data_IF_012712740375
#
_entry.id   IF_012712740375
#
_cell.length_a   1.000
_cell.length_b   1.000
_cell.length_c   1.000
_cell.angle_alpha   90.00
_cell.angle_beta   90.00
_cell.angle_gamma   90.00
#
_symmetry.space_group_name_H-M   'P 1'
#
loop_
_entity.id
_entity.type
_entity.pdbx_description
1 polymer ?
#
# COMPACT_ATOMS: atom_id res chain seq x y z
N UNK A 1 5.63 -11.26 15.33
CA UNK A 1 5.88 -10.07 15.97
C UNK A 1 4.36 -8.80 15.31
N UNK A 2 4.03 -8.09 16.20
CA UNK A 2 2.61 -7.44 15.71
C UNK A 2 3.84 -6.23 14.98
N UNK A 3 2.91 -5.75 13.94
CA UNK A 3 3.42 -4.58 13.02
C UNK A 3 2.67 -3.36 14.14
N UNK A 4 3.87 -2.51 13.86
CA UNK A 4 2.96 -1.18 14.82
C UNK A 4 2.41 -0.47 13.97
N UNK A 5 0.95 0.41 14.38
CA UNK A 5 0.32 1.10 14.12
C UNK A 5 0.45 2.36 12.53
N UNK A 6 1.51 2.72 12.57
CA UNK A 6 2.30 3.22 11.85
C UNK A 6 2.43 2.70 10.59
N UNK A 7 3.38 1.27 10.76
CA UNK A 7 3.53 0.58 9.73
C UNK A 7 2.38 -0.18 8.94
N UNK A 8 1.01 -0.41 10.03
CA UNK A 8 -0.09 -0.94 9.32
C UNK A 8 -0.64 0.30 8.27
N UNK A 9 -1.11 1.38 8.78
CA UNK A 9 -1.20 2.20 7.62
C UNK A 9 -0.68 2.93 6.77
N UNK A 10 0.35 2.84 6.69
CA UNK A 10 1.59 3.27 5.65
C UNK A 10 1.29 2.30 4.60
N UNK A 11 1.40 0.46 5.03
CA UNK A 11 0.82 -0.56 4.07
C UNK A 11 -0.64 0.01 3.47
N UNK A 12 -1.36 0.44 4.49
CA UNK A 12 -3.13 0.26 3.81
C UNK A 12 -3.07 1.47 2.76
N UNK A 13 -2.18 2.79 3.21
CA UNK A 13 -2.43 3.53 2.08
C UNK A 13 -1.12 3.27 0.77
N UNK A 14 -0.43 2.66 1.20
CA UNK A 14 0.60 2.31 -0.03
C UNK A 14 -0.28 1.41 -1.22
N UNK A 15 -1.29 -0.26 -0.68
CA UNK A 15 -2.26 -0.46 -1.18
C UNK A 15 -3.48 0.08 -1.53
N UNK A 16 -3.77 0.91 -1.43
CA UNK A 16 -5.16 2.36 -2.02
C UNK A 16 -4.84 2.61 -2.77
N UNK A 17 -6.32 2.53 -3.63
CA UNK A 17 -6.56 3.36 -4.48
C UNK A 17 -6.38 4.26 -5.10
N UNK A 18 -5.96 5.15 -5.94
CA UNK A 18 -6.26 6.82 -6.22
C UNK A 18 -7.60 7.35 -6.24
N UNK A 19 -8.28 6.55 -6.07
CA UNK A 19 -9.95 7.05 -6.60
C UNK A 19 -10.33 6.59 -4.79
N UNK A 20 -9.76 5.96 -4.27
CA UNK A 20 -9.89 6.10 -3.08
C UNK A 20 -9.40 7.14 -1.78
N UNK A 21 -8.37 7.66 -2.22
CA UNK A 21 -7.76 8.85 -1.79
C UNK A 21 -7.98 10.33 -2.22
N UNK A 22 -8.61 10.19 -3.76
CA UNK A 22 -8.32 11.42 -4.19
C UNK A 22 -9.82 11.94 -3.98
N UNK A 23 -10.69 11.45 -3.06
CA UNK A 23 -11.92 12.59 -2.68
C UNK A 23 -11.61 13.37 -1.38
N UNK A 24 -10.60 12.82 -1.00
CA UNK A 24 -9.69 13.64 0.49
C UNK A 24 -9.04 14.04 0.46
N UNK A 25 -8.58 14.63 -1.03
CA UNK A 25 -7.19 15.39 -1.71
C UNK A 25 -7.03 16.47 -0.76
N UNK A 26 -8.53 17.82 -0.77
CA UNK A 26 -8.52 18.71 -0.74
C UNK A 26 -8.19 18.52 1.33
N UNK A 27 -9.11 17.73 1.96
CA UNK A 27 -8.84 17.82 3.41
C UNK A 27 -7.11 17.62 3.84
N UNK A 28 -6.76 16.88 3.23
CA UNK A 28 -4.99 16.63 3.31
C UNK A 28 -4.20 17.57 2.96
N UNK A 29 -4.94 18.62 1.80
CA UNK A 29 -3.71 19.09 1.67
C UNK A 29 -4.37 20.82 2.50
N UNK A 30 -4.99 20.49 3.07
CA UNK A 30 -5.40 22.38 3.41
C UNK A 30 -4.79 22.87 4.66
N UNK A 31 -4.07 21.58 5.68
CA UNK A 31 -3.01 22.09 6.32
C UNK A 31 -1.64 22.36 5.56
N UNK A 32 -1.01 23.22 5.99
CA UNK A 32 0.25 23.67 5.52
C UNK A 32 1.74 22.86 5.32
N UNK A 33 2.38 22.73 4.45
CA UNK A 33 3.24 21.35 3.98
C UNK A 33 4.50 21.36 3.34
N UNK A 34 5.04 21.20 3.28
CA UNK A 34 6.60 21.17 2.31
C UNK A 34 6.35 19.29 1.94
N UNK A 35 6.80 19.67 0.78
CA UNK A 35 7.46 18.21 0.09
C UNK A 35 9.08 18.49 0.25
N UNK A 36 9.56 18.01 1.51
CA UNK A 36 10.79 17.02 1.44
C UNK A 36 11.65 16.74 0.43
N UNK A 37 10.87 15.68 -0.20
CA UNK A 37 11.23 14.53 -1.35
C UNK A 37 9.72 14.61 -2.58
N UNK A 38 9.76 16.05 -3.19
CA UNK A 38 8.68 15.76 -4.38
C UNK A 38 8.68 14.46 -4.70
N UNK A 39 6.98 13.80 -5.01
CA UNK A 39 6.45 12.49 -5.99
C UNK A 39 8.31 12.12 -6.79
N UNK A 40 8.62 11.04 -6.68
CA UNK A 40 9.72 10.44 -7.40
C UNK A 40 9.71 8.78 -7.95
N UNK A 41 9.72 8.83 -9.18
CA UNK A 41 9.78 7.59 -9.76
C UNK A 41 10.77 7.04 -9.58
N UNK A 42 11.30 5.77 -9.08
CA UNK A 42 12.50 4.80 -9.33
C UNK A 42 12.19 3.17 -9.50
N UNK A 43 13.14 2.37 -9.94
CA UNK A 43 13.04 1.06 -10.10
C UNK A 43 13.26 0.24 -8.88
N UNK A 44 13.07 -0.60 -8.79
CA UNK A 44 13.48 -1.92 -7.58
C UNK A 44 13.65 -3.32 -8.38
N UNK A 45 14.13 -3.99 -7.59
CA UNK A 45 14.11 -5.46 -8.43
C UNK A 45 13.28 -6.17 -7.43
N UNK A 46 12.59 -7.21 -7.76
CA UNK A 46 11.73 -7.87 -7.51
C UNK A 46 12.57 -9.45 -7.43
N UNK A 47 12.53 -9.58 -6.53
CA UNK A 47 13.23 -11.20 -6.13
C UNK A 47 12.55 -12.09 -6.09
N UNK A 48 12.37 -13.43 -6.32
CA UNK A 48 11.95 -14.66 -6.07
C UNK A 48 12.90 -15.83 -5.23
N UNK A 49 12.20 -16.45 -5.08
CA UNK A 49 12.91 -17.91 -4.25
C UNK A 49 12.88 -19.25 -5.06
N UNK A 50 13.33 -19.95 -5.24
CA UNK A 50 13.21 -21.39 -5.74
C UNK A 50 12.43 -22.33 -4.83
N UNK A 51 11.41 -22.47 -4.48
CA UNK A 51 10.93 -23.79 -3.79
C UNK A 51 11.10 -23.49 -2.46
N UNK A 52 11.03 -21.99 -1.73
CA UNK A 52 10.58 -21.58 -0.80
C UNK A 52 12.00 -21.49 -0.07
N UNK A 53 12.96 -22.63 0.12
CA UNK A 53 14.22 -22.06 0.83
C UNK A 53 15.51 -22.14 -0.45
N UNK A 54 15.26 -21.92 -1.72
CA UNK A 54 16.47 -22.01 -2.49
C UNK A 54 16.73 -20.47 -2.73
N UNK A 55 17.58 -20.64 -3.45
CA UNK A 55 18.53 -19.28 -3.60
C UNK A 55 17.85 -17.93 -4.25
N UNK A 56 17.66 -16.81 -4.07
CA UNK A 56 17.15 -15.47 -4.16
C UNK A 56 17.75 -15.54 -5.87
N UNK A 57 16.32 -15.47 -7.08
CA UNK A 57 16.98 -14.86 -8.03
C UNK A 57 16.14 -13.15 -8.69
N UNK A 58 16.40 -12.48 -9.81
CA UNK A 58 15.75 -11.74 -9.60
C UNK A 58 14.59 -12.30 -11.09
N UNK A 59 13.66 -11.66 -10.94
CA UNK A 59 11.98 -11.74 -11.08
C UNK A 59 12.02 -10.89 -12.52
N UNK A 60 12.30 -9.56 -12.11
CA UNK A 60 11.75 -8.43 -12.87
C UNK A 60 12.64 -7.47 -12.15
N UNK A 61 12.30 -5.99 -12.79
CA UNK A 61 11.92 -4.93 -12.09
C UNK A 61 10.87 -4.06 -12.33
N UNK A 62 10.46 -3.21 -10.96
CA UNK A 62 8.87 -2.46 -10.77
C UNK A 62 9.63 -1.47 -10.46
N UNK A 63 8.51 -0.67 -11.10
CA UNK A 63 8.11 0.90 -10.31
C UNK A 63 7.57 1.11 -9.49
N UNK A 64 8.43 2.04 -8.54
CA UNK A 64 7.99 2.54 -7.10
C UNK A 64 7.75 3.93 -7.21
N UNK A 65 7.28 4.25 -6.60
CA UNK A 65 6.96 5.63 -5.91
C UNK A 65 7.02 6.00 -4.69
N UNK A 66 7.76 7.23 -4.55
CA UNK A 66 7.92 7.54 -2.87
C UNK A 66 8.13 9.10 -3.15
N UNK A 67 7.86 9.60 -1.66
CA UNK A 67 7.48 10.78 -1.43
C UNK A 67 7.47 11.09 0.14
N UNK A 68 8.02 12.25 0.85
CA UNK A 68 8.29 12.60 2.02
C UNK A 68 7.61 14.20 1.81
N UNK A 69 6.69 14.41 2.79
CA UNK A 69 6.08 15.51 3.51
C UNK A 69 6.58 16.15 4.72
N UNK A 70 6.69 17.52 4.82
CA UNK A 70 6.72 17.64 6.20
C UNK A 70 5.43 18.72 6.76
N UNK A 71 5.09 18.62 7.61
CA UNK A 71 3.64 19.48 8.10
C UNK A 71 4.12 20.86 8.62
N UNK A 72 3.88 21.90 8.61
CA UNK A 72 3.94 22.86 9.68
C UNK A 72 4.12 22.62 11.10
N UNK A 73 3.72 21.69 11.57
CA UNK A 73 4.66 21.22 13.04
C UNK A 73 5.43 20.45 13.41
N UNK A 74 6.20 20.20 12.08
CA UNK A 74 7.55 19.45 12.00
C UNK A 74 6.95 17.22 12.13
N UNK A 75 5.66 16.95 11.28
CA UNK A 75 5.52 15.88 11.45
C UNK A 75 5.79 15.93 9.93
N UNK A 76 6.82 14.59 10.06
CA UNK A 76 7.35 13.74 8.33
C UNK A 76 5.87 12.94 8.24
N UNK A 77 5.57 12.54 6.75
CA UNK A 77 5.23 11.92 6.24
C UNK A 77 5.90 11.02 5.21
N UNK A 78 6.02 9.61 5.36
CA UNK A 78 6.62 9.19 3.96
C UNK A 78 5.41 8.25 2.93
N UNK A 79 5.44 7.79 1.81
CA UNK A 79 5.11 6.68 1.29
C UNK A 79 5.97 6.45 0.31
N UNK A 80 5.71 4.93 0.22
CA UNK A 80 6.38 4.44 -0.87
C UNK A 80 5.71 3.41 -1.41
N UNK A 81 5.17 2.92 -2.74
CA UNK A 81 4.13 2.31 -3.12
C UNK A 81 4.54 1.85 -4.74
N UNK A 82 3.75 0.88 -4.99
CA UNK A 82 4.64 0.12 -5.96
C UNK A 82 3.69 1.02 -7.67
N UNK A 83 4.01 0.89 -8.79
CA UNK A 83 3.15 1.84 -9.92
C UNK A 83 4.00 3.44 -9.80
N UNK A 84 3.51 4.06 -10.57
CA UNK A 84 4.18 5.50 -10.86
C UNK A 84 3.24 6.27 -10.88
N UNK A 85 2.69 6.69 -9.58
CA UNK A 85 1.36 7.29 -9.38
C UNK A 85 1.68 8.79 -8.59
N UNK A 86 2.32 9.78 -9.06
CA UNK A 86 3.02 10.59 -8.14
C UNK A 86 1.67 11.21 -6.98
N UNK A 87 0.78 11.04 -7.24
CA UNK A 87 -0.38 11.78 -6.64
C UNK A 87 -0.87 11.05 -5.57
N UNK A 88 -0.81 9.46 -5.77
CA UNK A 88 -0.86 8.70 -4.88
C UNK A 88 -0.19 8.99 -3.43
N UNK A 89 0.91 9.38 -4.04
CA UNK A 89 2.40 8.78 -3.16
C UNK A 89 2.61 10.29 -2.41
N UNK A 90 1.83 11.11 -2.76
CA UNK A 90 1.81 12.85 -2.23
C UNK A 90 0.47 12.39 -1.18
N UNK A 91 -0.42 12.26 -1.79
CA UNK A 91 -1.54 11.83 -0.66
C UNK A 91 -1.17 10.71 0.59
N UNK A 92 -0.49 10.18 -0.30
CA UNK A 92 -0.25 8.88 1.09
C UNK A 92 0.53 9.34 2.51
N UNK A 93 1.52 9.83 2.06
CA UNK A 93 2.70 10.63 2.62
C UNK A 93 1.99 11.91 3.48
N UNK A 94 1.11 12.62 3.34
CA UNK A 94 0.64 13.48 3.89
C UNK A 94 -0.31 12.76 4.94
N UNK A 95 -1.52 12.05 4.61
CA UNK A 95 -2.23 11.26 5.17
C UNK A 95 -1.43 10.67 6.29
N UNK A 96 -0.16 10.06 6.52
CA UNK A 96 0.77 8.94 7.17
C UNK A 96 1.25 10.80 8.13
N UNK A 97 1.48 11.65 7.85
CA UNK A 97 1.94 12.77 8.61
C UNK A 97 0.74 13.24 9.00
N UNK A 98 -0.06 13.07 8.73
CA UNK A 98 -1.48 13.77 9.58
C UNK A 98 -1.79 12.66 10.59
N UNK A 99 -1.64 11.35 10.67
CA UNK A 99 -2.38 10.26 11.42
C UNK A 99 -1.09 9.79 12.68
N UNK A 100 0.04 11.22 12.26
CA UNK A 100 0.75 10.66 13.56
C UNK A 100 0.50 11.87 14.31
N UNK A 101 -0.43 12.52 14.51
CA UNK A 101 -0.66 13.46 15.48
C UNK A 101 -1.58 12.37 16.85
N UNK A 102 -1.73 13.54 17.94
CA UNK A 102 -2.07 13.05 19.18
C UNK A 102 -3.38 12.49 18.77
N UNK A 103 -3.99 13.51 18.40
CA UNK A 103 -5.50 13.71 17.67
C UNK A 103 -5.90 13.29 16.61
N UNK A 104 -5.53 12.50 15.56
CA UNK A 104 -5.62 12.52 14.61
C UNK A 104 -7.39 12.33 14.33
N UNK A 105 -7.77 13.12 12.78
CA UNK A 105 -8.86 13.29 12.64
C UNK A 105 -9.62 12.07 12.42
N UNK A 106 -10.93 12.04 13.08
CA UNK A 106 -11.60 10.59 12.85
C UNK A 106 -12.10 10.21 11.46
N UNK A 107 -12.49 11.68 10.60
CA UNK A 107 -12.79 10.83 9.18
C UNK A 107 -11.16 9.74 8.76
N UNK A 108 -10.05 10.50 8.85
CA UNK A 108 -8.95 9.66 8.68
C UNK A 108 -8.95 8.42 9.17
N UNK A 109 -8.92 8.02 10.70
CA UNK A 109 -8.35 6.94 11.14
C UNK A 109 -10.04 6.05 10.59
N UNK A 110 -11.50 6.15 10.15
CA UNK A 110 -12.17 5.55 9.89
C UNK A 110 -11.53 5.28 8.39
N UNK A 111 -11.32 6.07 7.36
CA UNK A 111 -10.98 5.72 6.38
C UNK A 111 -9.56 4.57 6.60
N UNK A 112 -8.68 5.13 6.86
CA UNK A 112 -7.75 3.90 7.25
C UNK A 112 -8.44 2.49 7.71
N UNK A 113 -9.15 2.10 8.55
CA UNK A 113 -10.30 1.37 8.60
C UNK A 113 -10.73 0.40 7.93
N UNK A 114 -12.03 1.27 6.75
CA UNK A 114 -12.42 1.31 5.68
C UNK A 114 -11.20 0.65 4.93
N UNK A 115 -10.28 0.98 4.11
CA UNK A 115 -9.71 0.44 3.29
C UNK A 115 -8.65 -0.79 3.79
N UNK A 116 -8.54 -0.88 4.98
CA UNK A 116 -8.19 -2.22 5.23
C UNK A 116 -8.73 -3.30 5.19
N UNK A 117 -9.78 -2.80 5.63
CA UNK A 117 -11.27 -3.90 5.53
C UNK A 117 -11.07 -4.62 4.16
N UNK A 118 -11.52 -3.42 3.21
CA UNK A 118 -11.75 -3.61 1.61
C UNK A 118 -10.50 -4.24 1.28
N UNK A 119 -9.25 -4.27 1.63
CA UNK A 119 -8.01 -4.79 1.19
C UNK A 119 -8.09 -6.21 1.65
N UNK A 120 -8.59 -6.46 3.14
CA UNK A 120 -8.51 -7.82 3.68
C UNK A 120 -9.08 -8.96 2.97
N UNK A 121 -10.47 -8.20 2.48
CA UNK A 121 -11.57 -8.97 1.65
C UNK A 121 -11.69 -9.20 0.50
N UNK A 122 -10.77 -8.64 -0.56
CA UNK A 122 -10.17 -8.90 -1.88
C UNK A 122 -8.93 -9.44 -1.43
N UNK A 123 -8.35 -9.32 -0.29
CA UNK A 123 -7.22 -10.68 -0.24
C UNK A 123 -7.76 -11.93 -0.52
N UNK A 124 -8.64 -12.30 0.44
CA UNK A 124 -9.47 -13.49 1.07
C UNK A 124 -9.86 -13.69 -0.46
N UNK A 125 -10.90 -13.42 -0.84
CA UNK A 125 -11.41 -13.60 -2.14
C UNK A 125 -10.31 -13.52 -2.86
N UNK A 126 -9.09 -13.55 -3.45
CA UNK A 126 -8.17 -13.95 -4.37
C UNK A 126 -7.54 -15.26 -4.25
N UNK A 127 -7.15 -15.44 -3.06
CA UNK A 127 -7.32 -16.61 -1.90
C UNK A 127 -8.01 -18.14 -1.99
N UNK A 128 -9.38 -17.70 -1.93
CA UNK A 128 -10.13 -18.76 -2.42
C UNK A 128 -10.41 -18.60 -3.83
N UNK A 129 -10.23 -17.93 -4.70
CA UNK A 129 -10.15 -18.04 -6.58
C UNK A 129 -8.96 -18.75 -6.79
N UNK A 130 -7.95 -18.52 -6.02
CA UNK A 130 -6.88 -19.37 -6.22
C UNK A 130 -7.13 -20.58 -5.89
N UNK A 131 -7.50 -21.09 -4.76
CA UNK A 131 -7.72 -22.80 -4.40
C UNK A 131 -8.56 -23.16 -4.98
N UNK A 132 -10.12 -22.78 -5.06
CA UNK A 132 -10.69 -22.95 -6.11
C UNK A 132 -9.88 -23.41 -7.67
N UNK A 133 -9.46 -23.37 -8.53
CA UNK A 133 -8.49 -22.60 -9.44
C UNK A 133 -7.81 -24.18 -9.23
N UNK A 134 -7.00 -24.36 -8.23
CA UNK A 134 -6.03 -25.32 -7.77
C UNK A 134 -6.73 -26.99 -8.08
N UNK A 135 -7.76 -26.76 -7.38
CA UNK A 135 -8.73 -28.01 -6.98
C UNK A 135 -9.53 -28.21 -8.39
N UNK A 136 -9.71 -27.77 -9.49
CA UNK A 136 -10.31 -27.90 -10.36
C UNK A 136 -9.49 -28.54 -11.10
N UNK A 137 -8.28 -27.88 -11.61
CA UNK A 137 -6.71 -28.66 -11.30
C UNK A 137 -6.41 -30.03 -11.60
N UNK A 138 -6.39 -30.36 -10.32
CA UNK A 138 -6.27 -31.60 -9.68
C UNK A 138 -7.45 -32.82 -10.46
N UNK A 139 -8.74 -32.14 -10.30
CA UNK A 139 -9.81 -33.23 -10.87
C UNK A 139 -9.43 -33.54 -12.06
N UNK A 140 -9.11 -32.32 -12.97
CA UNK A 140 -8.87 -32.39 -14.43
C UNK A 140 -7.81 -33.50 -14.64
N UNK A 141 -6.73 -33.20 -13.81
CA UNK A 141 -5.62 -33.98 -13.93
C UNK A 141 -5.84 -35.89 -13.23
N UNK A 142 -7.07 -36.01 -13.18
CA UNK A 142 -7.38 -37.31 -12.40
C UNK A 142 -8.54 -37.51 -13.40
N UNK A 143 -8.90 -37.37 -13.93
CA UNK A 143 -10.10 -37.42 -15.01
C UNK A 143 -9.52 -37.57 -16.22
N UNK A 144 -8.15 -37.52 -16.72
CA UNK A 144 -7.61 -38.12 -17.50
C UNK A 144 -7.30 -39.33 -17.65
N UNK A 145 -7.34 -40.01 -16.76
CA UNK A 145 -6.65 -41.36 -16.20
C UNK A 145 -7.83 -42.24 -16.36
#
# INVERSE_FOLDING_TARGET
MSVSPRQHWIGVLARAQLNELQPHEAALKDAEYQLIRAPEIGMTLVRGRMGGDGAAFNVGEMSVTRCVVRLADGRTGYSYLAGRDKLHAELAALADAHLQGSQPSLWLSDLITALATAQAKRRAQKEADTAATKVEFFTLVRGEN
#
